data_IF_975776094785
#
_entry.id   IF_975776094785
#
_cell.length_a   1.000
_cell.length_b   1.000
_cell.length_c   1.000
_cell.angle_alpha   90.00
_cell.angle_beta   90.00
_cell.angle_gamma   90.00
#
_symmetry.space_group_name_H-M   'P 1'
#
loop_
_entity.id
_entity.type
_entity.pdbx_description
1 polymer ?
#
# COMPACT_ATOMS: atom_id res chain seq x y z
N UNK A 1 -27.69 31.83 66.50
CA UNK A 1 -27.18 30.92 67.32
C UNK A 1 -26.73 29.81 66.13
N UNK A 2 -25.07 29.60 65.85
CA UNK A 2 -24.50 28.70 65.03
C UNK A 2 -24.85 28.21 63.68
N UNK A 3 -24.42 28.83 62.94
CA UNK A 3 -23.43 28.53 61.51
C UNK A 3 -23.59 26.99 61.10
N UNK A 4 -23.14 26.76 59.93
CA UNK A 4 -22.35 27.02 58.96
C UNK A 4 -22.96 26.80 57.65
N UNK A 5 -22.22 27.51 56.67
CA UNK A 5 -21.49 28.01 55.71
C UNK A 5 -21.31 26.29 54.46
N UNK A 6 -21.96 27.16 53.60
CA UNK A 6 -21.01 26.15 51.99
C UNK A 6 -21.28 24.69 52.35
N UNK A 7 -22.05 23.86 51.34
CA UNK A 7 -22.14 24.12 49.79
C UNK A 7 -23.31 23.77 49.01
N UNK A 8 -24.20 24.84 48.43
CA UNK A 8 -24.91 24.14 47.52
C UNK A 8 -24.45 23.59 46.21
N UNK A 9 -24.97 22.22 46.01
CA UNK A 9 -26.17 22.51 45.21
C UNK A 9 -26.51 21.20 44.20
N UNK A 10 -27.32 21.29 43.75
CA UNK A 10 -27.67 20.34 42.42
C UNK A 10 -26.98 18.76 42.13
N UNK A 11 -27.34 17.76 42.80
CA UNK A 11 -27.98 16.34 42.24
C UNK A 11 -29.22 16.83 41.04
N UNK A 12 -28.91 15.53 39.93
CA UNK A 12 -29.84 15.54 38.65
C UNK A 12 -29.82 16.11 37.36
N UNK A 13 -28.75 15.89 36.59
CA UNK A 13 -29.76 15.85 35.26
C UNK A 13 -28.57 14.70 34.42
N UNK A 14 -29.31 14.07 34.00
CA UNK A 14 -28.93 13.01 32.63
C UNK A 14 -28.97 14.16 31.47
N UNK A 15 -28.20 13.61 30.35
CA UNK A 15 -28.68 14.14 28.72
C UNK A 15 -27.43 12.93 28.34
N UNK A 16 -28.07 12.18 27.30
CA UNK A 16 -27.55 11.67 26.72
C UNK A 16 -26.67 12.80 25.43
N UNK A 17 -25.38 12.69 25.16
CA UNK A 17 -25.18 12.90 23.86
C UNK A 17 -23.43 12.22 23.17
N UNK A 18 -23.41 12.32 21.96
CA UNK A 18 -23.89 11.95 20.92
C UNK A 18 -22.60 11.30 19.91
N UNK A 19 -22.86 10.45 19.05
CA UNK A 19 -22.26 10.04 17.97
C UNK A 19 -20.82 10.46 17.81
N UNK A 20 -20.12 9.37 18.28
CA UNK A 20 -18.60 9.14 17.66
C UNK A 20 -18.85 8.98 16.10
N UNK A 21 -18.57 9.71 15.52
CA UNK A 21 -18.11 9.49 13.90
C UNK A 21 -17.05 8.18 13.89
N UNK A 22 -17.68 6.89 13.95
CA UNK A 22 -16.38 6.00 13.53
C UNK A 22 -16.25 6.92 11.99
N UNK A 23 -14.85 7.30 11.90
CA UNK A 23 -14.00 7.47 10.90
C UNK A 23 -13.96 6.16 10.10
N UNK A 24 -14.88 5.80 9.41
CA UNK A 24 -14.15 4.76 8.53
C UNK A 24 -12.58 5.17 7.91
N UNK A 25 -11.74 4.89 8.48
CA UNK A 25 -10.86 5.05 7.97
C UNK A 25 -9.78 4.07 6.62
N UNK A 26 -10.93 4.51 5.29
CA UNK A 26 -11.02 4.03 3.75
C UNK A 26 -9.12 3.91 4.27
N UNK A 27 -8.70 2.38 4.17
CA UNK A 27 -6.87 2.41 4.39
C UNK A 27 -6.46 3.06 3.01
N UNK A 28 -5.89 3.65 2.80
CA UNK A 28 -5.47 4.47 1.43
C UNK A 28 -4.43 3.67 1.67
N UNK A 29 -4.38 2.88 0.53
CA UNK A 29 -3.30 2.18 -0.18
C UNK A 29 -2.08 2.96 0.12
N UNK A 30 -1.11 2.17 0.69
CA UNK A 30 0.38 2.83 0.63
C UNK A 30 0.87 2.81 -0.79
N UNK A 31 1.43 3.74 -1.23
CA UNK A 31 1.97 4.48 -2.49
C UNK A 31 3.47 4.15 -2.38
N UNK A 32 3.95 3.54 -3.12
CA UNK A 32 5.14 2.65 -3.38
C UNK A 32 5.70 2.97 -4.83
N UNK A 33 6.77 3.84 -5.25
CA UNK A 33 7.36 4.09 -6.09
C UNK A 33 8.93 3.48 -6.13
N UNK A 34 8.77 3.05 -7.72
CA UNK A 34 10.18 1.78 -7.30
C UNK A 34 10.10 1.13 -9.42
N UNK A 35 11.03 0.24 -9.48
CA UNK A 35 11.32 -0.08 -10.18
C UNK A 35 10.78 -1.47 -11.01
N UNK A 36 9.63 -2.18 -11.52
CA UNK A 36 8.94 -3.16 -11.99
C UNK A 36 10.27 -4.19 -12.52
N UNK A 37 10.58 -5.31 -11.56
CA UNK A 37 11.13 -6.05 -12.15
C UNK A 37 10.31 -7.41 -11.70
N UNK A 38 11.14 -8.96 -11.76
CA UNK A 38 10.58 -9.84 -11.42
C UNK A 38 10.81 -10.55 -9.64
N UNK A 39 10.33 -11.52 -9.20
CA UNK A 39 10.86 -11.54 -8.35
C UNK A 39 11.90 -13.04 -7.92
N UNK A 40 11.86 -13.40 -9.15
CA UNK A 40 13.32 -14.34 -9.32
C UNK A 40 14.37 -13.72 -9.49
N UNK A 41 14.71 -12.38 -10.13
CA UNK A 41 15.96 -11.87 -9.94
C UNK A 41 16.22 -10.71 -9.56
N UNK A 42 15.14 -10.32 -8.82
CA UNK A 42 14.87 -9.14 -7.31
C UNK A 42 15.71 -7.90 -7.48
N UNK A 43 16.81 -7.50 -6.34
CA UNK A 43 17.24 -6.25 -7.16
C UNK A 43 18.57 -6.50 -7.57
N UNK A 44 19.15 -7.95 -8.16
CA UNK A 44 19.91 -8.82 -8.78
C UNK A 44 20.01 -8.81 -10.43
N UNK A 45 19.16 -7.54 -10.89
CA UNK A 45 18.93 -7.46 -12.54
C UNK A 45 19.75 -6.37 -12.91
N UNK A 46 21.42 -7.25 -12.52
CA UNK A 46 22.89 -6.73 -13.25
C UNK A 46 23.00 -7.04 -14.56
N UNK A 47 22.62 -7.69 -14.84
CA UNK A 47 22.33 -8.16 -16.12
C UNK A 47 22.03 -7.15 -17.51
N UNK A 48 23.61 -6.49 -18.21
CA UNK A 48 23.47 -5.70 -19.54
C UNK A 48 22.16 -6.44 -20.42
N UNK A 49 21.65 -5.83 -20.48
CA UNK A 49 19.87 -6.02 -21.29
C UNK A 49 18.63 -5.19 -21.36
N UNK A 50 17.75 -6.39 -21.52
CA UNK A 50 16.02 -5.66 -21.60
C UNK A 50 15.57 -6.33 -20.41
N UNK A 51 15.97 -5.40 -19.64
CA UNK A 51 15.33 -5.86 -18.35
C UNK A 51 13.82 -6.12 -18.41
N UNK A 52 12.82 -5.72 -19.08
CA UNK A 52 11.67 -5.90 -19.71
C UNK A 52 11.39 -7.11 -19.69
N UNK A 53 12.19 -7.49 -21.11
CA UNK A 53 12.05 -8.86 -21.40
C UNK A 53 12.19 -10.07 -20.73
N UNK A 54 13.40 -9.82 -19.93
CA UNK A 54 13.55 -10.60 -18.69
C UNK A 54 12.54 -11.24 -17.51
N UNK A 55 11.99 -9.94 -17.38
CA UNK A 55 10.54 -10.06 -16.26
C UNK A 55 9.20 -10.19 -16.99
N UNK A 56 9.37 -10.28 -18.07
CA UNK A 56 8.11 -11.17 -18.71
C UNK A 56 8.32 -12.45 -18.74
N UNK A 57 9.54 -12.41 -19.29
CA UNK A 57 9.96 -14.10 -19.34
C UNK A 57 10.01 -15.00 -18.14
N UNK A 58 10.09 -14.39 -17.06
CA UNK A 58 9.87 -14.97 -15.96
C UNK A 58 8.43 -15.01 -15.49
N UNK A 59 7.72 -13.85 -15.96
CA UNK A 59 5.71 -13.96 -15.31
C UNK A 59 5.50 -14.96 -16.37
N UNK A 60 6.25 -15.41 -18.07
CA UNK A 60 5.61 -16.58 -18.70
C UNK A 60 5.82 -17.79 -18.24
N UNK A 61 7.19 -17.73 -17.56
CA UNK A 61 7.10 -19.12 -16.63
C UNK A 61 6.48 -19.22 -15.33
N UNK A 62 5.55 -18.45 -14.77
CA UNK A 62 4.82 -18.62 -13.35
C UNK A 62 5.07 -17.96 -12.03
N UNK A 63 6.15 -16.95 -12.65
CA UNK A 63 7.03 -16.08 -11.47
C UNK A 63 5.74 -14.54 -11.15
N UNK A 64 6.24 -14.03 -10.16
CA UNK A 64 5.61 -13.13 -9.90
C UNK A 64 6.05 -11.67 -10.23
N UNK A 65 5.46 -10.39 -10.47
CA UNK A 65 5.66 -8.94 -10.24
C UNK A 65 6.36 -8.97 -8.81
N UNK A 66 7.74 -8.26 -9.23
CA UNK A 66 8.23 -7.27 -8.35
C UNK A 66 8.67 -5.65 -8.38
N UNK A 67 8.05 -5.25 -7.19
CA UNK A 67 8.64 -3.69 -7.31
C UNK A 67 10.04 -3.49 -6.09
N UNK A 68 11.05 -3.01 -7.13
CA UNK A 68 12.08 -2.83 -6.20
C UNK A 68 12.09 -1.14 -6.05
N UNK A 69 12.02 -1.44 -4.68
CA UNK A 69 12.10 0.63 -4.40
C UNK A 69 13.24 1.01 -3.03
N UNK A 70 14.65 1.42 -4.04
CA UNK A 70 15.60 1.77 -2.97
C UNK A 70 16.56 -0.06 -3.28
N UNK A 71 16.55 -0.46 -2.26
CA UNK A 71 17.58 -1.62 -1.94
C UNK A 71 16.24 -2.44 -1.72
N UNK A 72 15.15 -2.56 -1.15
CA UNK A 72 14.16 -3.46 -0.70
C UNK A 72 13.54 -3.71 -2.03
N UNK A 73 13.06 -5.09 -2.11
CA UNK A 73 12.55 -5.28 -3.11
C UNK A 73 10.93 -6.20 -2.51
N UNK A 74 9.84 -5.64 -2.89
CA UNK A 74 8.52 -6.01 -2.75
C UNK A 74 7.85 -7.09 -4.00
N UNK A 75 6.93 -7.98 -3.86
CA UNK A 75 6.25 -8.95 -4.45
C UNK A 75 5.13 -7.82 -4.73
N UNK A 76 4.52 -8.03 -6.28
CA UNK A 76 3.38 -7.30 -6.56
C UNK A 76 2.37 -8.51 -6.26
N UNK A 77 1.23 -8.39 -5.86
CA UNK A 77 0.09 -9.32 -6.10
C UNK A 77 -0.63 -8.62 -6.53
N UNK A 78 -0.40 -8.62 -7.95
CA UNK A 78 -2.02 -8.34 -8.73
C UNK A 78 -2.88 -9.03 -9.54
N UNK A 79 -4.03 -8.97 -9.31
CA UNK A 79 -5.30 -9.73 -9.59
C UNK A 79 -6.06 -8.99 -11.05
N UNK A 80 -5.81 -7.36 -10.84
CA UNK A 80 -6.14 -6.77 -12.06
C UNK A 80 -5.62 -6.75 -13.51
N UNK A 81 -6.36 -7.28 -14.14
CA UNK A 81 -5.71 -7.66 -15.71
C UNK A 81 -5.12 -5.98 -16.25
N UNK A 82 -5.74 -5.42 -15.87
CA UNK A 82 -5.23 -3.49 -16.26
C UNK A 82 -3.71 -3.59 -15.48
N UNK A 83 -3.67 -3.74 -14.37
CA UNK A 83 -2.97 -3.45 -13.54
C UNK A 83 -1.48 -4.74 -14.05
N UNK A 84 -1.67 -5.71 -14.26
CA UNK A 84 -1.10 -6.68 -14.57
C UNK A 84 -0.18 -6.10 -16.54
N UNK A 85 -1.11 -5.87 -16.87
CA UNK A 85 -0.51 -5.10 -18.23
C UNK A 85 0.16 -4.12 -18.66
N UNK A 86 0.01 -3.21 -17.51
CA UNK A 86 0.62 -1.71 -17.19
C UNK A 86 1.82 -2.03 -16.57
N UNK A 87 2.04 -3.22 -15.26
CA UNK A 87 3.11 -3.87 -15.36
C UNK A 87 4.26 -4.44 -16.63
N UNK A 88 3.12 -5.01 -17.14
CA UNK A 88 3.85 -5.90 -18.16
C UNK A 88 4.47 -4.82 -19.09
N UNK A 89 3.63 -3.40 -19.89
CA UNK A 89 4.23 -2.53 -20.57
C UNK A 89 5.58 -1.64 -19.74
N UNK A 90 5.47 -1.36 -18.72
CA UNK A 90 6.38 -1.36 -17.58
C UNK A 90 7.19 -1.53 -17.29
N UNK A 91 7.41 -3.18 -17.21
CA UNK A 91 8.54 -3.79 -16.90
C UNK A 91 10.13 -3.19 -17.16
N UNK A 92 10.70 -3.01 -16.43
CA UNK A 92 12.17 -2.61 -15.94
C UNK A 92 11.93 -0.83 -15.90
N UNK A 93 10.70 -0.75 -16.38
CA UNK A 93 10.56 1.05 -15.95
C UNK A 93 9.97 1.33 -14.75
N UNK A 94 10.02 2.69 -14.12
CA UNK A 94 10.05 3.77 -12.82
C UNK A 94 7.89 3.49 -12.71
N UNK A 95 7.32 2.69 -12.08
CA UNK A 95 6.31 2.55 -11.67
C UNK A 95 5.78 3.25 -10.18
N UNK A 96 4.49 3.75 -9.95
CA UNK A 96 3.91 3.84 -8.95
C UNK A 96 2.95 3.03 -8.44
N UNK A 97 3.03 2.20 -7.67
CA UNK A 97 1.82 1.27 -7.03
C UNK A 97 1.40 1.55 -5.45
N UNK A 98 0.04 1.65 -5.75
CA UNK A 98 -0.62 2.16 -4.79
C UNK A 98 -1.28 0.49 -4.17
N UNK A 99 -1.00 0.53 -2.95
CA UNK A 99 -1.99 -1.05 -2.21
C UNK A 99 -1.03 -1.12 -1.17
N UNK A 100 -1.68 -2.21 -0.75
CA UNK A 100 -1.52 -2.64 0.94
C UNK A 100 -0.56 -4.01 1.13
N UNK A 101 0.65 -2.91 1.66
CA UNK A 101 2.23 -4.01 1.95
C UNK A 101 1.92 -5.22 2.89
N UNK A 102 1.89 -6.66 3.05
CA UNK A 102 1.74 -7.50 4.21
C UNK A 102 3.13 -8.21 3.52
N UNK A 103 3.77 -8.67 4.98
CA UNK A 103 5.07 -9.73 4.52
C UNK A 103 5.90 -9.10 3.21
N UNK A 104 6.19 -8.19 2.72
CA UNK A 104 7.08 -7.83 1.58
C UNK A 104 5.88 -7.99 0.25
N UNK A 105 4.79 -8.43 0.47
CA UNK A 105 4.13 -8.42 -0.89
C UNK A 105 3.33 -7.46 -0.93
N UNK A 106 3.16 -6.98 -1.81
CA UNK A 106 1.92 -5.34 -2.00
C UNK A 106 0.48 -6.08 -2.81
N UNK A 107 -0.35 -5.92 -2.12
CA UNK A 107 -1.37 -6.53 -2.69
C UNK A 107 -1.94 -4.93 -3.46
N UNK A 108 -1.81 -5.09 -4.59
CA UNK A 108 -1.83 -4.11 -5.98
C UNK A 108 -3.05 -3.71 -5.99
N UNK A 109 -3.61 -2.34 -5.65
CA UNK A 109 -4.96 -1.46 -5.58
C UNK A 109 -4.77 -1.17 -6.97
N UNK A 110 -3.76 -0.13 -7.51
CA UNK A 110 -3.87 0.63 -8.73
C UNK A 110 -2.01 0.66 -9.00
N UNK A 111 -1.84 0.98 -10.00
CA UNK A 111 -0.24 1.07 -10.91
C UNK A 111 -0.56 2.11 -11.69
N UNK A 112 0.10 3.07 -11.61
CA UNK A 112 0.51 3.90 -12.51
C UNK A 112 2.29 4.50 -13.28
N UNK A 113 2.21 4.52 -14.62
CA UNK A 113 3.58 4.88 -14.60
C UNK A 113 4.29 6.29 -14.07
N UNK A 114 5.39 6.02 -13.19
CA UNK A 114 6.31 7.15 -12.72
C UNK A 114 7.30 7.38 -14.07
N UNK A 115 6.22 8.84 -14.79
CA UNK A 115 7.15 8.99 -15.99
C UNK A 115 7.96 9.93 -15.21
#
# INVERSE_FOLDING_TARGET
MKSCFQKFGFALLALVMASGLTVSAFAKGKTYTGIVSDAMCGAKHAMPGDAAGCTRGCVAKGSKYALVVGDKVYTLDATDKDALATLDKQAGAKVTVTGTEKDNTITVSSVKAAQ
#
